data_IF_216058695935
#
_entry.id   IF_216058695935
#
_cell.length_a   1.000
_cell.length_b   1.000
_cell.length_c   1.000
_cell.angle_alpha   90.00
_cell.angle_beta   90.00
_cell.angle_gamma   90.00
#
_symmetry.space_group_name_H-M   'P 1'
#
loop_
_entity.id
_entity.type
_entity.pdbx_description
1 polymer ?
#
# COMPACT_ATOMS: atom_id res chain seq x y z
N UNK A 1 0.48 5.78 5.04
CA UNK A 1 1.46 7.13 4.52
C UNK A 1 2.17 7.61 3.25
N UNK A 2 3.57 7.16 3.54
CA UNK A 2 3.91 7.20 2.39
C UNK A 2 3.73 7.25 0.92
N UNK A 3 3.23 5.94 0.82
CA UNK A 3 2.38 5.45 -0.56
C UNK A 3 0.87 6.70 -0.40
N UNK A 4 0.58 7.02 0.04
CA UNK A 4 -0.43 8.24 0.30
C UNK A 4 -0.07 9.51 -0.49
N UNK A 5 1.58 10.20 -0.23
CA UNK A 5 2.27 11.35 -0.69
C UNK A 5 2.17 11.05 -1.93
N UNK A 6 2.85 9.71 -2.90
CA UNK A 6 2.76 9.39 -3.95
C UNK A 6 1.75 9.51 -4.56
N UNK A 7 0.23 9.81 -4.21
CA UNK A 7 -1.08 9.71 -4.66
C UNK A 7 -1.18 11.32 -5.11
N UNK A 8 -1.05 12.07 -3.94
CA UNK A 8 -0.69 13.21 -4.35
C UNK A 8 0.35 14.11 -5.24
N UNK A 9 0.54 13.83 -6.26
CA UNK A 9 1.33 14.23 -7.31
C UNK A 9 1.53 15.61 -7.23
N UNK A 10 2.68 16.81 -6.84
CA UNK A 10 2.75 18.28 -6.36
C UNK A 10 1.81 19.03 -5.38
N UNK A 11 0.96 18.11 -5.01
CA UNK A 11 0.15 18.76 -3.68
C UNK A 11 0.93 19.06 -2.74
N UNK A 12 0.76 20.45 -1.89
CA UNK A 12 1.52 20.32 -0.49
C UNK A 12 0.30 20.25 0.35
N UNK A 13 1.24 18.59 1.31
CA UNK A 13 -0.09 18.22 2.12
C UNK A 13 0.24 18.92 4.02
N UNK A 14 -0.78 18.84 4.79
CA UNK A 14 0.16 19.12 5.86
C UNK A 14 -0.17 17.82 6.66
N UNK A 15 0.45 17.92 7.79
CA UNK A 15 -0.41 17.01 9.27
C UNK A 15 -1.94 16.63 9.07
N UNK A 16 -2.72 17.78 9.17
CA UNK A 16 -3.93 17.56 8.94
C UNK A 16 -4.45 17.10 7.89
N UNK A 17 -4.31 17.57 6.95
CA UNK A 17 -5.09 16.73 5.37
C UNK A 17 -4.62 15.28 5.05
N UNK A 18 -3.10 15.07 5.72
CA UNK A 18 -2.54 14.13 6.01
C UNK A 18 -3.77 13.04 6.93
N UNK A 19 -3.56 13.15 8.13
CA UNK A 19 -4.75 12.30 9.24
C UNK A 19 -5.89 12.11 9.02
N UNK A 20 -6.79 13.12 8.30
CA UNK A 20 -7.87 13.04 7.60
C UNK A 20 -8.11 12.18 6.41
N UNK A 21 -7.38 11.70 5.30
CA UNK A 21 -7.28 11.41 4.14
C UNK A 21 -6.70 9.49 4.38
N UNK A 22 -6.40 9.36 5.84
CA UNK A 22 -5.53 8.38 6.19
C UNK A 22 -6.21 7.56 7.53
N UNK A 23 -7.46 8.40 8.02
CA UNK A 23 -8.19 7.96 8.96
C UNK A 23 -7.58 7.93 10.18
N UNK A 24 -6.00 8.79 10.70
CA UNK A 24 -4.83 8.69 11.25
C UNK A 24 -4.80 9.70 12.23
N UNK A 25 -4.78 9.95 13.62
CA UNK A 25 -4.51 10.80 14.31
C UNK A 25 -3.29 11.82 14.15
N UNK A 26 -2.93 13.40 14.04
CA UNK A 26 -2.54 14.40 13.97
C UNK A 26 -0.74 13.33 14.85
N UNK A 27 -0.49 13.04 15.81
CA UNK A 27 0.36 12.26 16.59
C UNK A 27 0.84 10.93 15.50
N UNK A 28 0.20 10.37 15.33
CA UNK A 28 0.15 8.50 14.76
C UNK A 28 1.23 9.62 13.14
N UNK A 29 0.35 10.39 12.36
CA UNK A 29 1.26 10.88 11.27
C UNK A 29 2.70 11.48 11.84
N UNK A 30 2.57 12.48 12.43
CA UNK A 30 3.95 13.17 12.59
C UNK A 30 4.69 12.00 13.17
N UNK A 31 4.82 10.99 13.99
CA UNK A 31 5.60 10.00 14.35
C UNK A 31 6.25 9.17 13.11
N UNK A 32 5.26 8.81 12.24
CA UNK A 32 5.27 8.05 10.96
C UNK A 32 6.22 9.11 10.36
N UNK A 33 6.24 10.03 9.97
CA UNK A 33 7.22 11.10 9.11
C UNK A 33 8.71 10.83 9.78
N UNK A 34 8.58 11.22 10.94
CA UNK A 34 10.08 10.76 12.00
C UNK A 34 10.40 9.69 12.17
N UNK A 35 9.66 8.45 11.95
CA UNK A 35 10.38 7.09 11.61
C UNK A 35 11.00 7.22 9.91
N UNK A 36 9.98 7.78 9.32
CA UNK A 36 10.50 8.00 7.71
C UNK A 36 11.49 8.50 7.86
N UNK A 37 11.80 9.63 8.30
CA UNK A 37 12.93 10.59 7.80
C UNK A 37 14.41 9.60 8.80
N UNK A 38 14.17 8.96 9.64
CA UNK A 38 15.25 8.25 10.22
C UNK A 38 15.59 6.70 9.21
N UNK A 39 14.45 6.69 8.83
CA UNK A 39 14.87 5.37 7.81
C UNK A 39 15.53 5.81 6.60
N UNK A 40 15.14 6.85 6.37
CA UNK A 40 15.85 7.81 4.99
C UNK A 40 14.70 7.49 3.65
N UNK A 41 13.71 7.24 4.03
CA UNK A 41 12.47 7.36 3.16
C UNK A 41 11.57 8.22 3.26
N UNK A 42 11.82 9.53 3.55
CA UNK A 42 10.82 10.95 3.61
C UNK A 42 12.35 11.98 3.45
N UNK A 43 12.09 12.70 2.69
CA UNK A 43 13.61 13.67 2.63
C UNK A 43 12.72 15.63 3.13
N UNK A 44 13.26 15.55 3.76
CA UNK A 44 12.43 16.80 4.76
C UNK A 44 12.33 17.90 3.96
N UNK A 45 13.40 18.28 3.34
CA UNK A 45 13.94 18.83 2.35
C UNK A 45 13.21 19.31 1.06
N UNK A 46 12.58 18.48 0.64
CA UNK A 46 11.32 18.13 -0.64
C UNK A 46 10.03 18.08 -0.52
N UNK A 47 9.99 18.15 1.15
CA UNK A 47 8.41 17.37 1.70
C UNK A 47 7.70 15.95 1.25
N UNK A 48 8.64 15.16 0.11
CA UNK A 48 8.29 14.06 -0.64
C UNK A 48 9.06 13.02 0.14
N UNK A 49 8.67 11.29 -0.42
CA UNK A 49 9.11 10.36 -0.50
C UNK A 49 10.11 9.92 -1.36
N UNK A 50 11.73 9.68 -0.64
CA UNK A 50 12.46 9.51 -1.34
C UNK A 50 12.59 7.85 -2.42
N UNK A 51 12.10 8.16 -3.36
CA UNK A 51 11.69 6.73 -4.20
C UNK A 51 12.45 6.08 -4.73
N UNK A 52 13.14 6.21 -4.61
CA UNK A 52 14.59 4.83 -4.66
C UNK A 52 14.31 4.31 -3.81
N UNK A 53 14.64 4.76 -1.99
CA UNK A 53 14.67 4.06 -1.28
C UNK A 53 13.28 3.31 -0.76
N UNK A 54 12.33 3.83 -1.10
CA UNK A 54 11.01 3.52 -0.59
C UNK A 54 10.79 2.13 -1.67
N UNK A 55 10.99 2.51 -3.13
CA UNK A 55 11.21 1.54 -3.34
C UNK A 55 11.85 0.05 -3.48
N UNK A 56 13.35 0.44 -3.15
CA UNK A 56 13.78 -0.30 -2.33
C UNK A 56 13.20 -1.27 -0.94
N UNK A 57 12.73 -0.36 0.12
CA UNK A 57 12.14 -1.11 1.23
C UNK A 57 10.61 -1.92 0.79
N UNK A 58 9.92 -1.24 0.09
CA UNK A 58 8.49 -2.36 -0.46
C UNK A 58 8.68 -3.59 -1.45
N UNK A 59 10.10 -3.10 -2.73
CA UNK A 59 10.45 -4.56 -2.79
C UNK A 59 10.94 -5.68 -2.44
N UNK A 60 11.80 -5.05 -1.44
CA UNK A 60 13.08 -6.41 -0.60
C UNK A 60 12.61 -6.13 0.55
N UNK A 61 12.10 -5.32 1.13
CA UNK A 61 11.80 -5.14 3.44
C UNK A 61 10.63 -5.58 3.20
N UNK A 62 9.61 -4.97 2.64
CA UNK A 62 8.53 -4.93 3.64
C UNK A 62 7.77 -6.34 4.12
N UNK A 63 8.00 -7.12 3.00
CA UNK A 63 7.48 -8.78 3.37
C UNK A 63 8.41 -9.29 5.00
N UNK A 64 9.28 -9.02 5.32
CA UNK A 64 10.16 -9.12 6.92
C UNK A 64 9.81 -7.63 7.83
N UNK A 65 9.17 -6.72 7.53
CA UNK A 65 9.26 -5.59 8.47
C UNK A 65 7.38 -5.66 9.10
N UNK A 66 6.74 -6.34 7.84
CA UNK A 66 5.37 -6.22 8.04
C UNK A 66 4.80 -7.93 7.55
N UNK A 67 5.13 -8.73 8.05
CA UNK A 67 4.69 -9.94 7.33
C UNK A 67 3.45 -10.15 8.06
N UNK A 68 3.02 -11.07 6.93
CA UNK A 68 1.21 -11.29 6.96
C UNK A 68 1.08 -12.57 6.51
N UNK A 69 0.22 -13.14 6.80
CA UNK A 69 -0.32 -14.78 6.60
C UNK A 69 -1.95 -14.90 6.16
N UNK A 70 -2.79 -15.40 5.56
CA UNK A 70 -4.07 -15.78 5.22
C UNK A 70 -4.62 -16.42 6.45
N UNK A 71 -5.81 -15.47 6.46
CA UNK A 71 -6.63 -15.88 8.15
C UNK A 71 -7.75 -16.72 7.71
N UNK A 72 -8.88 -16.81 8.43
CA UNK A 72 -10.31 -17.24 8.09
C UNK A 72 -11.47 -16.56 7.19
N UNK A 73 -12.00 -17.22 6.37
CA UNK A 73 -12.96 -16.70 5.26
C UNK A 73 -13.48 -15.17 6.04
N UNK A 74 -13.48 -14.48 5.46
CA UNK A 74 -14.31 -12.97 6.29
C UNK A 74 -15.03 -12.25 4.80
N UNK A 75 -16.16 -11.44 4.99
CA UNK A 75 -16.06 -10.58 3.90
C UNK A 75 -14.96 -9.46 4.36
N UNK A 76 -15.26 -8.77 2.71
CA UNK A 76 -14.07 -7.64 3.04
C UNK A 76 -14.09 -6.82 1.32
N UNK A 77 -12.76 -5.79 1.43
CA UNK A 77 -12.33 -5.35 0.37
C UNK A 77 -11.28 -6.18 -0.27
N UNK A 78 -11.35 -6.60 -1.88
CA UNK A 78 -10.15 -6.95 -2.23
C UNK A 78 -8.49 -6.64 -1.75
N UNK A 79 -7.70 -7.11 -2.06
CA UNK A 79 -6.39 -6.82 -1.64
C UNK A 79 -5.49 -8.11 -2.47
N UNK A 80 -3.91 -7.53 -2.60
CA UNK A 80 -2.92 -8.21 -3.32
C UNK A 80 -3.49 -8.77 -4.79
N UNK A 81 -3.39 -10.19 -5.19
CA UNK A 81 -3.96 -10.16 -6.23
C UNK A 81 -5.12 -10.30 -6.83
N UNK A 82 -5.98 -9.78 -6.16
CA UNK A 82 -7.79 -9.98 -6.00
C UNK A 82 -7.50 -7.98 -6.18
N UNK A 83 -6.81 -7.65 -6.47
CA UNK A 83 -7.25 -6.15 -6.63
C UNK A 83 -6.12 -5.69 -7.62
N UNK A 84 -6.76 -4.14 -7.70
CA UNK A 84 -5.67 -3.21 -8.60
C UNK A 84 -5.43 -3.83 -10.08
N UNK A 85 -4.12 -3.74 -10.50
CA UNK A 85 -3.51 -4.19 -11.41
C UNK A 85 -3.18 -5.41 -11.35
N UNK A 86 -3.12 -6.35 -10.57
CA UNK A 86 -2.84 -7.49 -10.49
C UNK A 86 -3.97 -8.80 -10.92
N UNK A 87 -5.48 -7.99 -10.59
CA UNK A 87 -6.29 -8.95 -10.83
C UNK A 87 -6.50 -9.72 -11.81
N UNK A 88 -5.82 -8.56 -13.09
CA UNK A 88 -5.74 -9.37 -14.21
C UNK A 88 -5.16 -9.81 -15.08
N UNK A 89 -3.80 -9.78 -14.18
CA UNK A 89 -2.67 -9.92 -14.85
C UNK A 89 -2.20 -12.21 -14.04
N UNK A 90 -3.01 -11.84 -12.72
CA UNK A 90 -2.61 -13.40 -12.20
C UNK A 90 -4.30 -14.19 -12.56
N UNK A 91 -4.18 -15.71 -12.49
CA UNK A 91 -5.29 -16.39 -13.03
C UNK A 91 -5.41 -16.71 -11.59
N UNK A 92 -6.90 -16.16 -11.16
CA UNK A 92 -7.56 -16.97 -9.82
C UNK A 92 -7.81 -18.28 -9.88
N UNK A 93 -7.15 -19.75 -9.23
CA UNK A 93 -6.99 -20.96 -9.84
C UNK A 93 -8.25 -21.67 -8.62
N UNK A 94 -9.72 -20.81 -8.55
CA UNK A 94 -10.58 -21.24 -7.85
C UNK A 94 -10.27 -20.99 -6.22
N UNK A 95 -9.26 -20.58 -5.63
CA UNK A 95 -9.36 -19.90 -4.38
C UNK A 95 -9.87 -19.09 -4.32
N UNK A 96 -10.37 -18.97 -2.68
CA UNK A 96 -11.21 -17.40 -1.69
C UNK A 96 -9.90 -16.46 -2.09
N UNK A 97 -10.44 -15.20 -2.98
CA UNK A 97 -9.81 -14.45 -3.02
C UNK A 97 -8.86 -13.46 -1.44
N UNK A 98 -7.71 -12.78 -1.39
CA UNK A 98 -7.16 -12.04 -0.12
C UNK A 98 -8.25 -11.25 -0.01
N UNK A 99 -8.72 -10.67 1.03
CA UNK A 99 -9.28 -9.37 1.47
C UNK A 99 -8.73 -8.82 2.81
N UNK A 100 -9.29 -7.71 3.09
CA UNK A 100 -9.34 -7.13 4.02
C UNK A 100 -10.66 -6.87 4.94
N UNK A 101 -10.23 -7.50 5.97
CA UNK A 101 -12.09 -7.47 6.70
C UNK A 101 -12.52 -6.18 6.79
N UNK A 102 -13.33 -6.24 5.81
CA UNK A 102 -14.27 -4.75 6.31
C UNK A 102 -16.36 -4.76 6.17
N UNK A 103 -16.76 -3.89 6.98
CA UNK A 103 -17.99 -3.82 7.06
C UNK A 103 -18.92 -3.40 5.62
N UNK A 104 -17.79 -2.77 5.01
CA UNK A 104 -18.45 -2.31 3.29
C UNK A 104 -17.65 -3.21 2.36
N UNK A 105 -17.47 -4.27 2.47
CA UNK A 105 -16.52 -4.98 1.92
C UNK A 105 -17.42 -5.80 0.82
N UNK A 106 -17.36 -6.26 -0.51
CA UNK A 106 -18.04 -6.36 -1.66
C UNK A 106 -18.02 -8.22 -1.56
N UNK A 107 -16.98 -8.49 -1.40
CA UNK A 107 -16.54 -10.30 -1.82
C UNK A 107 -16.47 -10.86 -0.47
N UNK A 108 -16.73 -12.44 -0.53
CA UNK A 108 -16.42 -13.17 0.74
C UNK A 108 -14.98 -13.62 0.02
N UNK A 109 -13.75 -13.75 0.98
CA UNK A 109 -12.41 -14.16 0.85
C UNK A 109 -11.22 -14.45 2.18
N UNK A 110 -10.24 -14.87 2.01
CA UNK A 110 -9.33 -15.46 3.14
C UNK A 110 -8.88 -14.18 3.56
N UNK A 111 -8.89 -13.57 4.72
CA UNK A 111 -8.53 -12.25 5.69
C UNK A 111 -6.98 -12.31 5.64
N UNK A 112 -6.36 -11.01 5.22
CA UNK A 112 -5.80 -10.28 5.38
C UNK A 112 -5.53 -9.29 6.11
N UNK A 113 -4.32 -9.22 7.15
CA UNK A 113 -4.30 -8.25 8.05
C UNK A 113 -3.58 -6.91 7.32
N UNK A 114 -4.29 -5.92 7.33
CA UNK A 114 -3.90 -4.67 6.45
C UNK A 114 -2.39 -4.18 6.80
N UNK A 115 -2.00 -3.55 6.59
CA UNK A 115 -0.30 -2.97 6.72
C UNK A 115 -0.69 -1.96 7.68
N UNK A 116 -1.74 -1.56 8.11
CA UNK A 116 -2.04 -0.17 8.95
C UNK A 116 -4.14 -0.38 9.05
N UNK A 117 -3.43 -0.05 10.69
CA UNK A 117 -5.66 -0.82 10.74
C UNK A 117 -6.86 0.06 9.77
N UNK A 118 -6.01 1.26 9.71
CA UNK A 118 -6.92 2.31 8.73
C UNK A 118 -6.74 2.72 7.42
N UNK A 119 -5.99 1.57 6.77
CA UNK A 119 -5.59 0.78 5.25
C UNK A 119 -6.86 0.91 4.81
N UNK A 120 -7.74 0.05 5.21
CA UNK A 120 -8.91 -0.13 4.01
C UNK A 120 -10.09 0.46 4.18
N UNK A 121 -10.14 2.12 4.78
CA UNK A 121 -11.45 2.52 4.94
C UNK A 121 -10.63 3.91 3.94
N UNK A 122 -9.28 4.25 4.04
CA UNK A 122 -8.56 5.11 3.44
C UNK A 122 -8.33 4.93 2.20
N UNK A 123 -8.38 3.30 1.42
CA UNK A 123 -8.41 2.74 0.07
C UNK A 123 -9.58 2.86 -0.55
N UNK A 124 -10.96 2.71 0.53
CA UNK A 124 -12.30 3.05 -0.26
C UNK A 124 -12.46 4.55 -0.86
N UNK A 125 -11.74 5.37 -0.16
CA UNK A 125 -11.80 7.33 -0.53
C UNK A 125 -10.37 7.35 -1.65
N UNK A 126 -9.75 6.60 -1.75
CA UNK A 126 -8.82 6.52 -2.96
C UNK A 126 -8.43 5.41 -3.45
N UNK A 127 -8.70 5.33 -4.76
CA UNK A 127 -8.40 3.99 -5.53
C UNK A 127 -7.03 3.90 -5.95
N UNK A 128 -6.71 4.86 -6.40
CA UNK A 128 -4.66 4.68 -6.38
C UNK A 128 -3.73 4.41 -5.26
N UNK A 129 -4.19 4.90 -4.28
CA UNK A 129 -3.58 4.43 -2.53
C UNK A 129 -4.25 3.12 -2.53
N UNK A 130 -5.64 2.47 -2.74
CA UNK A 130 -5.83 0.91 -2.98
C UNK A 130 -5.20 0.18 -3.77
N UNK A 131 -4.26 0.66 -5.28
CA UNK A 131 -4.10 -0.40 -6.16
C UNK A 131 -1.95 -0.17 -5.07
N UNK A 132 -2.05 0.63 -4.83
CA UNK A 132 -0.28 0.71 -4.09
C UNK A 132 -0.45 -0.48 -3.43
N UNK A 133 -1.63 0.07 -1.85
CA UNK A 133 -1.66 -1.19 -0.79
C UNK A 133 -1.54 -2.24 -1.39
N UNK A 134 -2.51 -2.95 -2.47
CA UNK A 134 -2.59 -4.21 -3.10
C UNK A 134 -1.03 -4.47 -3.42
N UNK A 135 -0.61 -3.61 -4.22
CA UNK A 135 0.52 -4.33 -4.65
C UNK A 135 1.48 -4.61 -3.26
N UNK A 136 1.63 -3.66 -2.58
CA UNK A 136 2.64 -3.99 -1.39
C UNK A 136 1.79 -5.27 -0.73
N UNK A 137 0.45 -5.69 -0.35
CA UNK A 137 0.22 -6.95 0.27
C UNK A 137 0.64 -8.30 -0.71
N UNK A 138 0.38 -7.68 -2.11
CA UNK A 138 0.60 -8.83 -3.18
C UNK A 138 2.41 -9.36 -2.42
N UNK A 139 3.05 -8.75 -2.61
CA UNK A 139 4.89 -8.86 -2.16
C UNK A 139 4.33 -9.52 -0.29
N UNK A 140 3.83 -8.83 0.44
CA UNK A 140 3.56 -9.53 1.65
C UNK A 140 3.73 -10.81 1.42
N UNK A 141 2.06 -11.29 0.66
CA UNK A 141 1.43 -13.18 0.89
C UNK A 141 2.33 -13.42 0.04
N UNK A 142 2.29 -12.87 -1.33
CA UNK A 142 2.40 -13.16 -2.41
C UNK A 142 3.73 -14.81 -2.90
N UNK A 143 3.37 -15.70 -3.60
CA UNK A 143 4.36 -16.36 -4.29
C UNK A 143 5.41 -15.40 -5.62
N UNK A 144 6.11 -16.11 -5.71
CA UNK A 144 7.45 -15.29 -6.53
C UNK A 144 6.40 -14.93 -7.56
N UNK A 145 6.03 -15.46 -8.37
CA UNK A 145 5.31 -14.72 -9.60
C UNK A 145 4.56 -13.37 -9.17
N UNK A 146 3.75 -13.24 -8.02
CA UNK A 146 3.11 -12.44 -7.83
C UNK A 146 3.79 -11.28 -7.08
N UNK A 147 4.88 -11.57 -6.25
CA UNK A 147 5.77 -10.36 -5.65
C UNK A 147 6.52 -10.04 -7.14
N UNK A 148 7.53 -10.55 -8.16
CA UNK A 148 7.82 -10.54 -9.25
C UNK A 148 7.01 -9.22 -10.23
N UNK A 149 5.51 -9.71 -10.46
CA UNK A 149 4.61 -8.62 -10.75
C UNK A 149 4.68 -7.32 -10.39
N UNK A 150 4.24 -7.26 -9.03
CA UNK A 150 3.99 -6.33 -7.74
C UNK A 150 4.65 -5.38 -7.90
N UNK A 151 6.60 -5.81 -7.71
CA UNK A 151 7.95 -4.96 -7.69
C UNK A 151 8.02 -4.35 -9.32
N UNK A 152 7.49 -5.35 -9.94
CA UNK A 152 7.95 -4.34 -11.58
C UNK A 152 6.62 -3.16 -11.54
N UNK A 153 5.55 -3.37 -11.09
CA UNK A 153 4.44 -2.00 -11.64
C UNK A 153 5.36 -1.27 -10.57
N UNK A 154 5.27 -1.57 -9.08
CA UNK A 154 5.49 0.04 -8.24
C UNK A 154 7.30 0.55 -8.97
N UNK A 155 7.71 -0.86 -9.58
CA UNK A 155 9.12 0.27 -9.99
C UNK A 155 8.67 0.93 -10.97
N UNK A 156 7.81 0.59 -11.98
CA UNK A 156 7.41 1.59 -12.95
C UNK A 156 7.00 2.86 -12.46
N UNK A 157 5.81 2.64 -12.01
CA UNK A 157 4.90 3.91 -11.59
C UNK A 157 6.36 5.32 -10.47
N UNK A 158 6.83 4.16 -9.53
CA UNK A 158 8.14 5.20 -8.85
C UNK A 158 8.61 6.00 -9.69
N UNK A 159 9.15 5.54 -10.31
CA UNK A 159 10.29 5.89 -11.77
C UNK A 159 9.51 6.71 -13.13
N UNK A 160 8.46 6.46 -13.01
CA UNK A 160 8.04 7.09 -14.45
C UNK A 160 7.22 8.62 -13.55
N UNK A 161 6.95 9.04 -12.35
CA UNK A 161 6.46 9.54 -12.10
C UNK A 161 7.43 11.01 -11.33
N UNK A 162 8.75 10.37 -11.94
CA UNK A 162 9.98 11.25 -11.00
C UNK A 162 10.52 11.88 -12.49
N UNK A 163 10.12 11.86 -13.30
CA UNK A 163 10.64 12.15 -14.88
C UNK A 163 9.94 13.48 -15.28
N UNK A 164 8.80 14.02 -14.56
CA UNK A 164 7.66 14.58 -14.23
C UNK A 164 7.82 15.71 -14.01
N UNK A 165 8.94 16.20 -13.26
CA UNK A 165 9.11 17.29 -12.20
C UNK A 165 10.52 18.04 -12.21
#
# INVERSE_FOLDING_TARGET
MLLKLLTSSGEKWSFASLSEALFMSPSEVHAGVKRAQVASLYAEATGAPVRANLLEFLVHGVKYAFPVQLGSQARGIPTAHAAGPLRELVTNDGFLPPVWPHSEGSIAGLSVAPIYKSAPAAALLDPTLHEYLALVDAIRLGRSREQRLAGGILKNRLQTQGASS
#
